data_IF_511042225988
#
_entry.id   IF_511042225988
#
_cell.length_a   1.000
_cell.length_b   1.000
_cell.length_c   1.000
_cell.angle_alpha   90.00
_cell.angle_beta   90.00
_cell.angle_gamma   90.00
#
_symmetry.space_group_name_H-M   'P 1'
#
loop_
_entity.id
_entity.type
_entity.pdbx_description
1 polymer ?
#
# COMPACT_ATOMS: atom_id res chain seq x y z
N UNK A 1 -7.29 -16.70 21.43
CA UNK A 1 -8.55 -15.91 21.87
C UNK A 1 -9.25 -16.04 19.85
N UNK A 2 -10.10 -16.38 20.22
CA UNK A 2 -10.92 -16.18 18.98
C UNK A 2 -11.88 -15.39 18.77
N UNK A 3 -12.22 -14.62 17.66
CA UNK A 3 -12.35 -13.58 17.18
C UNK A 3 -13.45 -13.27 15.98
N UNK A 4 -14.60 -12.77 15.99
CA UNK A 4 -15.10 -12.58 15.31
C UNK A 4 -14.46 -10.96 14.32
N UNK A 5 -14.46 -11.23 13.20
CA UNK A 5 -13.96 -10.52 12.30
C UNK A 5 -14.91 -9.92 10.85
N UNK A 6 -15.07 -8.94 10.97
CA UNK A 6 -15.83 -8.45 9.45
C UNK A 6 -14.68 -7.90 8.51
N UNK A 7 -14.33 -8.38 7.00
CA UNK A 7 -13.80 -8.03 6.37
C UNK A 7 -13.79 -7.10 5.02
N UNK A 8 -13.39 -6.21 4.52
CA UNK A 8 -14.06 -4.98 3.90
C UNK A 8 -13.08 -5.85 2.66
N UNK A 9 -13.48 -6.24 1.66
CA UNK A 9 -13.06 -6.35 0.31
C UNK A 9 -12.43 -7.68 0.07
N UNK A 10 -13.38 -8.13 -0.92
CA UNK A 10 -12.97 -9.84 -1.46
C UNK A 10 -12.06 -9.85 -2.81
N UNK A 11 -11.09 -9.13 -2.66
CA UNK A 11 -10.27 -8.76 -3.93
C UNK A 11 -9.20 -10.24 -3.64
N UNK A 12 -7.98 -10.34 -4.18
CA UNK A 12 -7.06 -11.07 -4.01
C UNK A 12 -6.40 -10.90 -2.01
N UNK A 13 -6.17 -10.08 -2.31
CA UNK A 13 -5.28 -9.80 -0.52
C UNK A 13 -6.67 -10.02 0.74
N UNK A 14 -7.84 -9.71 0.50
CA UNK A 14 -8.95 -9.59 1.47
C UNK A 14 -9.24 -11.06 1.80
N UNK A 15 -9.34 -11.85 0.21
CA UNK A 15 -9.49 -13.60 0.42
C UNK A 15 -8.58 -14.35 1.07
N UNK A 16 -6.74 -13.69 0.68
CA UNK A 16 -5.67 -13.93 1.15
C UNK A 16 -6.04 -14.13 3.00
N UNK A 17 -6.35 -13.14 3.41
CA UNK A 17 -6.34 -12.53 4.83
C UNK A 17 -7.70 -13.36 5.41
N UNK A 18 -8.81 -13.83 5.16
CA UNK A 18 -9.54 -14.58 5.23
C UNK A 18 -9.51 -15.69 5.58
N UNK A 19 -8.69 -15.98 4.63
CA UNK A 19 -8.09 -17.60 3.77
C UNK A 19 -7.36 -17.99 5.78
N UNK A 20 -5.67 -16.98 5.97
CA UNK A 20 -5.21 -16.91 6.91
C UNK A 20 -5.96 -17.01 8.58
N UNK A 21 -6.71 -16.03 8.68
CA UNK A 21 -7.99 -15.78 9.99
C UNK A 21 -8.67 -17.29 10.21
N UNK A 22 -9.12 -17.64 9.26
CA UNK A 22 -9.84 -18.96 9.48
C UNK A 22 -9.46 -20.01 9.65
N UNK A 23 -8.10 -20.08 9.10
CA UNK A 23 -7.68 -21.02 9.63
C UNK A 23 -6.67 -20.92 11.23
N UNK A 24 -6.85 -20.00 11.63
CA UNK A 24 -6.15 -19.57 12.76
C UNK A 24 -7.41 -19.80 13.91
N UNK A 25 -8.20 -20.16 13.25
CA UNK A 25 -9.78 -20.62 14.23
C UNK A 25 -10.27 -19.14 14.17
N UNK A 26 -10.27 -17.95 13.42
CA UNK A 26 -10.99 -17.25 13.73
C UNK A 26 -13.00 -17.15 13.05
N UNK A 27 -13.50 -16.57 13.51
CA UNK A 27 -15.31 -16.60 12.43
C UNK A 27 -14.72 -15.33 11.57
N UNK A 28 -14.59 -15.11 10.51
CA UNK A 28 -14.67 -14.33 9.47
C UNK A 28 -15.79 -14.04 8.67
N UNK A 29 -16.13 -13.09 8.10
CA UNK A 29 -17.43 -12.73 7.54
C UNK A 29 -17.00 -11.78 6.30
N UNK A 30 -17.25 -11.93 4.99
CA UNK A 30 -16.37 -11.13 4.46
C UNK A 30 -17.49 -10.21 3.48
N UNK A 31 -17.58 -9.03 3.40
CA UNK A 31 -18.50 -8.18 2.58
C UNK A 31 -17.47 -7.81 1.36
N UNK A 32 -18.21 -7.50 0.03
CA UNK A 32 -17.58 -7.34 -1.38
C UNK A 32 -18.51 -6.39 -1.92
N UNK A 33 -17.76 -5.45 -2.65
CA UNK A 33 -18.50 -4.16 -3.82
C UNK A 33 -19.87 -4.79 -3.88
N UNK A 34 -19.63 -6.19 -4.78
CA UNK A 34 -21.20 -6.55 -5.75
C UNK A 34 -22.35 -7.00 -4.42
N UNK A 35 -21.82 -6.89 -3.08
CA UNK A 35 -23.37 -7.77 -2.38
C UNK A 35 -23.61 -5.88 -2.13
N UNK A 36 -23.19 -4.83 -2.14
CA UNK A 36 -24.11 -3.35 -2.46
C UNK A 36 -23.91 -3.01 -0.37
N UNK A 37 -23.94 -1.84 -0.36
CA UNK A 37 -23.75 -0.98 0.48
C UNK A 37 -24.64 -1.62 1.99
N UNK A 38 -26.09 -1.87 1.74
CA UNK A 38 -27.12 -2.55 2.41
C UNK A 38 -26.15 -4.06 3.07
N UNK A 39 -25.35 -4.50 2.78
CA UNK A 39 -24.95 -5.91 3.27
C UNK A 39 -23.98 -5.80 4.31
N UNK A 40 -23.74 -4.34 4.43
CA UNK A 40 -22.62 -4.48 5.41
C UNK A 40 -22.98 -4.08 7.40
N UNK A 41 -24.28 -4.10 7.28
CA UNK A 41 -25.10 -4.17 8.44
C UNK A 41 -25.06 -5.85 9.12
N UNK A 42 -24.45 -6.58 8.09
CA UNK A 42 -24.03 -8.37 8.51
C UNK A 42 -22.82 -8.41 9.41
N UNK A 43 -22.14 -7.29 9.42
CA UNK A 43 -20.45 -7.13 10.02
C UNK A 43 -20.69 -6.23 11.53
N UNK A 44 -21.77 -5.94 12.01
CA UNK A 44 -22.38 -5.02 13.10
C UNK A 44 -21.47 -5.86 14.36
N UNK A 45 -22.05 -7.48 14.57
CA UNK A 45 -21.52 -8.19 15.40
C UNK A 45 -20.15 -8.47 15.48
N UNK A 46 -19.43 -7.84 14.57
CA UNK A 46 -18.18 -8.66 14.58
C UNK A 46 -16.90 -7.45 15.88
N UNK A 47 -16.16 -8.04 16.11
CA UNK A 47 -15.24 -7.34 17.04
C UNK A 47 -14.18 -6.81 16.57
N UNK A 48 -13.50 -6.99 15.42
CA UNK A 48 -13.16 -6.62 14.57
C UNK A 48 -13.10 -6.06 13.04
N UNK A 49 -12.50 -4.88 12.47
CA UNK A 49 -13.37 -5.07 11.32
C UNK A 49 -11.37 -4.80 10.08
N UNK A 50 -11.39 -5.46 8.98
CA UNK A 50 -10.40 -5.33 8.50
C UNK A 50 -10.83 -5.04 7.52
N UNK A 51 -10.14 -3.77 7.19
CA UNK A 51 -9.89 -3.04 5.34
C UNK A 51 -9.30 -3.58 4.53
N UNK A 52 -9.48 -4.46 3.60
CA UNK A 52 -8.58 -4.46 2.59
C UNK A 52 -9.29 -4.67 1.03
N UNK A 53 -10.12 -2.89 1.18
CA UNK A 53 -10.32 -2.73 0.13
C UNK A 53 -9.27 -1.85 -1.04
N UNK A 54 -8.90 -1.58 -1.90
CA UNK A 54 -8.63 -0.11 -2.99
C UNK A 54 -8.59 1.07 -1.96
N UNK A 55 -7.71 1.71 -1.73
CA UNK A 55 -7.76 3.38 -1.15
C UNK A 55 -9.03 3.82 -2.04
N UNK A 56 -9.09 4.04 -3.33
CA UNK A 56 -10.36 4.76 -3.66
C UNK A 56 -12.20 4.18 -3.33
N UNK A 57 -11.94 3.24 -2.49
CA UNK A 57 -13.32 2.66 -2.15
C UNK A 57 -13.31 2.91 -0.22
N UNK A 58 -12.39 3.48 0.44
CA UNK A 58 -11.68 3.59 1.69
C UNK A 58 -13.40 4.90 2.20
N UNK A 59 -12.87 6.13 1.60
CA UNK A 59 -13.87 6.94 2.34
C UNK A 59 -15.08 7.33 2.13
N UNK A 60 -15.79 6.18 0.79
CA UNK A 60 -17.46 5.59 0.66
C UNK A 60 -17.46 4.80 1.89
N UNK A 61 -16.85 4.17 2.48
CA UNK A 61 -16.92 2.38 3.20
C UNK A 61 -17.27 3.42 4.42
N UNK A 62 -15.99 4.38 4.94
CA UNK A 62 -16.23 5.17 6.09
C UNK A 62 -17.50 5.54 6.30
N UNK A 63 -18.00 6.39 5.31
CA UNK A 63 -18.85 7.33 5.26
C UNK A 63 -20.23 6.12 5.88
N UNK A 64 -20.73 5.33 4.89
CA UNK A 64 -21.25 4.23 5.91
C UNK A 64 -21.49 3.19 6.98
N UNK A 65 -20.06 3.40 7.75
CA UNK A 65 -19.95 2.46 8.55
C UNK A 65 -20.10 3.94 9.52
N UNK A 66 -19.79 5.53 9.69
CA UNK A 66 -19.83 6.33 10.58
C UNK A 66 -21.22 5.82 11.85
N UNK A 67 -22.68 6.11 11.16
CA UNK A 67 -23.49 5.72 11.64
C UNK A 67 -23.39 4.44 12.94
N UNK A 68 -23.04 3.68 12.48
CA UNK A 68 -22.78 2.58 13.85
C UNK A 68 -22.19 2.60 15.22
N UNK A 69 -23.46 2.36 16.10
CA UNK A 69 -23.65 2.78 17.06
C UNK A 69 -22.41 2.67 17.91
N UNK A 70 -21.69 1.45 17.98
CA UNK A 70 -20.43 1.28 18.89
C UNK A 70 -19.16 1.36 17.83
N UNK A 71 -18.04 2.13 18.06
CA UNK A 71 -16.82 2.50 17.39
C UNK A 71 -15.93 1.03 17.59
N UNK A 72 -15.44 0.61 17.08
CA UNK A 72 -14.62 -1.02 16.62
C UNK A 72 -13.51 -0.53 16.09
N UNK A 73 -12.30 -1.61 16.67
CA UNK A 73 -11.26 -1.57 16.00
C UNK A 73 -10.89 -1.89 14.90
N UNK A 74 -10.31 -0.89 13.64
CA UNK A 74 -10.35 -1.59 12.29
C UNK A 74 -8.51 -1.57 12.42
N UNK A 75 -8.56 -2.66 11.46
CA UNK A 75 -7.17 -2.80 10.43
C UNK A 75 -7.23 -2.38 9.44
N UNK A 76 -6.42 -1.08 9.05
CA UNK A 76 -6.47 -0.68 7.39
C UNK A 76 -5.27 -1.65 6.67
N UNK A 77 -5.69 -2.34 5.55
CA UNK A 77 -4.61 -2.41 5.23
C UNK A 77 -4.49 -2.06 3.15
N UNK A 78 -5.18 -1.36 3.24
CA UNK A 78 -5.23 -0.23 2.12
C UNK A 78 -3.92 0.83 1.98
N UNK A 79 -3.60 0.82 0.42
CA UNK A 79 -2.07 1.30 0.24
C UNK A 79 -2.38 2.34 -0.76
N UNK A 80 -1.24 3.71 -0.12
CA UNK A 80 -1.91 4.65 -1.49
C UNK A 80 -2.00 5.78 -0.92
N UNK A 81 -2.35 7.25 -1.47
CA UNK A 81 -2.25 8.56 -0.86
C UNK A 81 -3.09 8.48 -1.93
N UNK A 82 -4.44 9.55 -1.78
CA UNK A 82 -5.71 9.83 -2.09
C UNK A 82 -5.23 11.02 -2.99
N UNK A 83 -5.50 11.18 -4.40
CA UNK A 83 -5.05 11.88 -5.32
C UNK A 83 -5.20 12.92 -5.09
N UNK A 84 -6.60 13.24 -4.65
CA UNK A 84 -7.44 14.79 -4.36
C UNK A 84 -7.16 15.38 -2.99
N UNK A 85 -6.65 14.94 -1.97
CA UNK A 85 -6.46 15.14 -0.88
C UNK A 85 -5.12 15.32 0.12
N UNK A 86 -4.23 13.82 -1.09
CA UNK A 86 -3.30 13.52 -0.24
C UNK A 86 -3.39 12.32 1.01
N UNK A 87 -4.18 12.13 1.35
CA UNK A 87 -4.37 11.75 2.38
C UNK A 87 -4.36 10.24 2.35
N UNK A 88 -3.94 9.49 3.62
CA UNK A 88 -3.66 7.85 3.45
C UNK A 88 -5.27 7.24 3.83
N UNK A 89 -5.22 6.24 3.68
CA UNK A 89 -6.29 5.67 3.97
C UNK A 89 -6.49 5.58 5.65
N UNK A 90 -5.53 5.45 6.29
CA UNK A 90 -5.67 5.55 7.91
C UNK A 90 -6.33 7.59 8.20
N UNK A 91 -6.07 8.22 7.40
CA UNK A 91 -6.38 9.61 7.35
C UNK A 91 -7.69 9.48 6.81
N UNK A 92 -8.31 8.96 6.20
CA UNK A 92 -9.95 8.83 5.08
C UNK A 92 -10.54 8.03 6.43
N UNK A 93 -10.18 7.21 7.00
CA UNK A 93 -10.81 6.59 7.98
C UNK A 93 -11.25 7.52 9.14
N UNK A 94 -10.04 7.78 9.95
CA UNK A 94 -10.09 8.52 10.62
C UNK A 94 -10.90 10.34 10.56
N UNK A 95 -10.95 10.48 9.31
CA UNK A 95 -11.92 11.85 9.21
C UNK A 95 -13.34 11.00 9.20
N UNK A 96 -13.65 9.93 9.37
CA UNK A 96 -15.40 9.71 9.17
C UNK A 96 -15.77 9.13 10.29
N UNK A 97 -14.86 8.36 11.00
CA UNK A 97 -15.21 7.54 12.20
C UNK A 97 -13.76 7.48 13.22
N UNK A 98 -13.98 9.34 13.64
CA UNK A 98 -12.91 9.17 14.40
C UNK A 98 -13.02 8.85 15.78
N UNK A 99 -13.75 8.43 16.52
CA UNK A 99 -13.19 7.60 17.76
C UNK A 99 -13.20 5.84 17.48
N UNK A 100 -13.28 5.72 16.50
CA UNK A 100 -12.66 3.91 16.21
C UNK A 100 -11.05 3.86 16.38
N UNK A 101 -10.86 2.94 16.53
CA UNK A 101 -9.41 2.54 17.14
C UNK A 101 -8.91 1.97 15.76
N UNK A 102 -7.93 2.39 15.54
CA UNK A 102 -6.92 2.36 13.66
C UNK A 102 -6.16 2.01 14.51
N UNK A 103 -5.85 0.64 13.56
CA UNK A 103 -4.40 -0.18 13.17
C UNK A 103 -3.77 -0.05 11.39
N UNK A 104 -2.99 -0.17 11.56
CA UNK A 104 -2.36 -0.56 9.80
C UNK A 104 -1.71 -1.59 9.66
N UNK A 105 -1.96 -2.67 8.73
CA UNK A 105 -1.29 -3.40 8.46
C UNK A 105 -0.66 -3.33 7.25
N UNK A 106 1.28 -3.63 7.15
CA UNK A 106 2.02 -3.27 5.90
C UNK A 106 3.29 -3.86 6.34
N UNK A 107 3.56 -4.73 4.61
CA UNK A 107 4.65 -5.04 4.28
C UNK A 107 4.68 -6.35 2.98
N UNK A 108 5.90 -6.79 3.22
CA UNK A 108 6.31 -7.60 1.56
C UNK A 108 4.74 -8.77 1.80
N UNK A 109 3.67 -8.83 1.42
CA UNK A 109 2.51 -9.30 1.06
C UNK A 109 2.39 -9.76 -0.13
N UNK A 110 2.96 -10.47 -0.55
CA UNK A 110 2.35 -10.99 -2.30
C UNK A 110 1.11 -12.27 -1.84
N UNK A 111 -0.16 -11.61 -1.85
CA UNK A 111 -0.98 -12.05 -2.01
C UNK A 111 -1.45 -13.69 -2.12
N UNK A 112 -0.54 -14.23 -3.56
CA UNK A 112 -0.30 -15.61 -4.50
C UNK A 112 0.42 -16.22 -3.26
N UNK A 113 1.53 -16.04 -3.08
CA UNK A 113 2.65 -16.47 -1.82
C UNK A 113 1.72 -17.07 -0.49
N UNK A 114 0.89 -16.20 0.05
CA UNK A 114 0.36 -16.22 1.06
C UNK A 114 -0.56 -17.23 0.64
N UNK A 115 -1.10 -17.04 -0.08
CA UNK A 115 -2.11 -18.37 -0.19
C UNK A 115 -1.89 -19.62 -0.77
N UNK A 116 -0.78 -19.63 -0.83
CA UNK A 116 0.14 -20.86 -1.37
C UNK A 116 0.42 -21.40 0.35
N UNK A 117 0.49 -20.68 1.08
CA UNK A 117 1.02 -21.43 2.10
C UNK A 117 2.24 -20.88 2.54
N UNK A 118 3.09 -19.94 1.86
CA UNK A 118 4.15 -19.94 1.88
C UNK A 118 4.80 -18.43 3.03
N UNK A 119 5.65 -18.57 3.87
CA UNK A 119 5.82 -17.83 4.77
C UNK A 119 5.91 -16.32 4.53
N UNK A 120 5.13 -15.28 5.44
CA UNK A 120 5.74 -13.89 5.24
C UNK A 120 5.74 -13.47 6.51
N UNK A 121 6.22 -12.14 6.71
CA UNK A 121 6.31 -11.29 7.97
C UNK A 121 5.89 -9.71 7.76
N UNK A 122 4.55 -9.32 8.42
CA UNK A 122 4.34 -7.98 8.38
C UNK A 122 4.37 -7.34 9.35
N UNK A 123 3.75 -5.72 9.41
CA UNK A 123 3.79 -5.23 10.38
C UNK A 123 2.63 -4.82 10.92
N UNK A 124 1.98 -4.80 12.02
CA UNK A 124 0.90 -4.38 12.79
C UNK A 124 1.52 -3.22 13.46
N UNK A 125 0.36 -1.69 13.12
CA UNK A 125 1.42 -0.95 13.25
C UNK A 125 0.08 0.32 14.27
N UNK A 126 -0.18 0.72 15.66
CA UNK A 126 -0.86 1.78 16.08
C UNK A 126 -0.66 2.70 17.08
N UNK A 127 -1.31 3.64 17.61
CA UNK A 127 -0.81 4.71 18.85
C UNK A 127 -0.97 3.76 20.02
N UNK A 128 -1.89 3.07 20.38
CA UNK A 128 -2.57 2.14 21.24
C UNK A 128 -1.53 0.47 21.45
N UNK A 129 -0.66 1.03 21.90
CA UNK A 129 0.17 -0.68 22.41
C UNK A 129 -0.30 -1.89 22.93
N UNK A 130 -1.55 -1.69 23.95
CA UNK A 130 -1.93 -2.83 24.31
C UNK A 130 -2.73 -3.60 23.44
N UNK A 131 -3.84 -2.60 22.47
CA UNK A 131 -4.08 -2.94 21.51
C UNK A 131 -3.51 -3.88 20.39
N UNK A 132 -2.23 -2.82 19.50
CA UNK A 132 -1.43 -3.70 18.95
C UNK A 132 -1.22 -4.74 19.07
N UNK A 133 -0.99 -5.08 20.24
CA UNK A 133 0.16 -6.14 21.23
C UNK A 133 -1.34 -7.12 21.32
N UNK A 134 -2.12 -7.15 21.69
CA UNK A 134 -3.90 -8.18 21.56
C UNK A 134 -3.79 -8.73 19.94
N UNK A 135 -4.01 -7.92 19.28
CA UNK A 135 -4.20 -8.09 17.24
C UNK A 135 -2.94 -9.04 16.95
N UNK A 136 -1.64 -8.33 17.08
CA UNK A 136 -0.64 -9.00 17.01
C UNK A 136 -0.62 -10.64 17.54
N UNK A 137 -0.70 -11.12 18.44
CA UNK A 137 -1.07 -12.14 18.91
C UNK A 137 -2.31 -12.58 18.53
N UNK A 138 -3.14 -12.07 18.30
CA UNK A 138 -4.48 -13.21 18.19
C UNK A 138 -4.55 -13.16 16.36
N UNK A 139 -4.06 -12.50 15.49
CA UNK A 139 -4.12 -12.86 13.82
C UNK A 139 -2.46 -12.75 13.20
N UNK A 140 -1.44 -13.51 14.43
CA UNK A 140 -0.37 -14.03 14.03
C UNK A 140 -0.40 -15.50 13.97
N UNK A 141 0.08 -16.46 12.73
CA UNK A 141 0.31 -17.58 12.43
C UNK A 141 1.67 -18.05 12.32
N UNK A 142 1.98 -19.66 12.30
CA UNK A 142 3.48 -19.45 12.06
C UNK A 142 3.89 -19.25 10.96
N UNK A 143 2.97 -19.06 9.75
CA UNK A 143 3.11 -18.87 8.76
C UNK A 143 3.13 -17.41 8.28
N UNK A 144 2.46 -16.45 8.76
CA UNK A 144 2.09 -15.21 9.06
C UNK A 144 2.45 -14.51 9.98
N UNK A 145 3.93 -13.83 9.93
CA UNK A 145 4.03 -12.98 11.33
C UNK A 145 4.19 -11.95 11.16
N UNK A 146 3.00 -11.12 12.51
CA UNK A 146 3.15 -9.81 12.40
C UNK A 146 4.21 -9.09 13.65
N UNK A 147 4.75 -8.25 13.27
CA UNK A 147 5.55 -6.94 14.37
C UNK A 147 4.71 -6.59 14.31
N UNK A 148 4.99 -5.51 15.53
CA UNK A 148 4.61 -4.18 16.36
C UNK A 148 4.83 -3.18 16.13
N UNK A 149 4.51 -2.06 15.40
CA UNK A 149 5.39 -0.73 15.42
C UNK A 149 4.32 0.32 15.93
N UNK A 150 4.64 1.43 15.89
CA UNK A 150 4.18 2.42 17.07
C UNK A 150 4.15 3.88 15.98
N UNK A 151 4.63 3.59 14.85
CA UNK A 151 4.54 4.56 13.82
C UNK A 151 3.56 4.24 12.28
N UNK A 152 1.89 4.28 12.74
CA UNK A 152 1.05 4.13 12.06
C UNK A 152 0.95 5.06 10.88
N UNK A 153 1.19 5.96 10.41
CA UNK A 153 1.70 7.09 9.36
C UNK A 153 2.74 6.53 8.71
N UNK A 154 4.05 6.45 8.97
CA UNK A 154 5.50 5.85 8.60
C UNK A 154 4.99 4.53 7.92
N UNK A 155 4.36 3.79 8.89
CA UNK A 155 4.12 2.38 8.24
C UNK A 155 2.89 2.20 6.72
N UNK A 156 2.08 3.30 6.96
CA UNK A 156 1.54 2.77 5.94
C UNK A 156 1.82 4.08 4.28
N UNK A 157 2.67 4.61 4.85
CA UNK A 157 3.17 5.91 3.76
C UNK A 157 4.03 4.56 3.05
N UNK A 158 4.94 4.19 3.67
CA UNK A 158 6.16 3.32 3.28
C UNK A 158 5.74 2.24 2.26
N UNK A 159 4.61 1.23 2.75
CA UNK A 159 3.53 0.84 2.24
C UNK A 159 2.87 1.30 0.66
N UNK A 160 2.69 2.40 0.93
CA UNK A 160 1.71 3.36 -0.58
C UNK A 160 2.90 3.55 -1.27
N UNK A 161 3.58 4.44 -0.56
CA UNK A 161 4.84 5.16 -1.83
C UNK A 161 6.00 3.88 -2.61
N UNK A 162 6.07 2.93 -1.84
CA UNK A 162 6.78 1.87 -2.86
C UNK A 162 5.91 1.32 -4.09
N UNK A 163 4.81 1.66 -3.99
CA UNK A 163 4.44 1.15 -5.09
C UNK A 163 4.40 2.23 -6.36
N UNK A 164 4.74 3.44 -6.19
CA UNK A 164 5.17 3.93 -7.46
C UNK A 164 6.68 3.40 -7.71
N UNK A 165 7.33 3.53 -6.77
CA UNK A 165 8.86 3.37 -7.22
C UNK A 165 8.70 1.87 -7.88
N UNK A 166 7.93 0.84 -7.59
CA UNK A 166 7.71 -0.16 -8.23
C UNK A 166 7.58 -0.21 -9.81
N UNK A 167 7.01 0.42 -10.33
CA UNK A 167 6.50 1.00 -11.17
C UNK A 167 7.95 1.41 -12.20
N UNK A 168 8.62 2.56 -11.91
CA UNK A 168 9.70 2.97 -12.03
C UNK A 168 11.03 1.65 -12.17
N UNK A 169 10.71 0.74 -11.20
CA UNK A 169 11.38 -0.37 -11.45
C UNK A 169 11.46 -1.45 -12.44
N UNK A 170 10.02 -1.67 -12.69
CA UNK A 170 9.33 -1.99 -13.81
C UNK A 170 9.60 -1.50 -15.23
N UNK A 171 9.57 -0.05 -15.30
CA UNK A 171 10.78 0.71 -16.11
C UNK A 171 12.02 0.10 -16.21
N UNK A 172 12.65 0.33 -15.59
CA UNK A 172 14.02 -0.07 -15.38
C UNK A 172 14.06 -1.68 -16.08
N UNK A 173 13.98 -2.26 -15.67
CA UNK A 173 13.98 -3.81 -15.99
C UNK A 173 13.38 -4.19 -17.42
N UNK A 174 12.10 -3.28 -18.13
CA UNK A 174 11.67 -3.42 -19.39
C UNK A 174 12.61 -2.86 -20.32
N UNK A 175 13.29 -1.65 -19.79
CA UNK A 175 14.38 -0.77 -20.48
C UNK A 175 15.80 -2.13 -20.70
N UNK A 176 15.49 -3.12 -19.94
CA UNK A 176 17.19 -3.75 -19.94
C UNK A 176 18.33 -3.14 -19.50
N UNK A 177 17.55 -2.58 -18.36
CA UNK A 177 19.03 -1.48 -17.58
C UNK A 177 20.24 -2.36 -17.13
N UNK A 178 19.65 -3.23 -16.40
CA UNK A 178 20.24 -4.21 -15.84
C UNK A 178 19.88 -4.01 -13.89
N UNK A 179 21.11 -4.63 -13.23
CA UNK A 179 21.08 -4.79 -11.90
C UNK A 179 21.42 -3.87 -11.44
N UNK A 180 22.59 -2.77 -11.82
CA UNK A 180 23.38 -1.65 -11.34
C UNK A 180 22.37 -0.40 -11.15
N UNK A 181 21.60 -0.50 -12.56
CA UNK A 181 20.93 0.54 -12.57
C UNK A 181 19.12 0.39 -11.85
N UNK A 182 18.51 -1.15 -11.67
CA UNK A 182 17.86 -0.62 -10.66
C UNK A 182 18.34 -0.63 -9.19
N UNK A 183 19.69 -1.19 -8.63
CA UNK A 183 19.72 -1.09 -7.55
C UNK A 183 19.91 0.71 -7.10
N UNK A 184 20.88 1.29 -8.15
CA UNK A 184 20.58 2.50 -7.96
C UNK A 184 19.41 3.63 -7.79
N UNK A 185 18.43 3.01 -8.81
CA UNK A 185 17.34 3.51 -8.32
C UNK A 185 16.20 3.37 -7.16
N UNK A 186 16.53 1.85 -6.79
CA UNK A 186 15.46 1.77 -5.45
C UNK A 186 16.52 2.42 -4.22
N UNK A 187 18.01 2.98 -4.11
CA UNK A 187 18.52 3.48 -3.53
C UNK A 187 17.87 4.91 -2.77
N UNK A 188 17.85 5.28 -4.46
CA UNK A 188 16.90 6.21 -4.23
C UNK A 188 15.80 6.70 -4.44
N UNK A 189 15.31 5.80 -4.95
CA UNK A 189 13.84 5.62 -4.39
C UNK A 189 12.98 5.65 -2.22
N UNK A 190 13.88 4.90 -2.37
CA UNK A 190 14.40 4.87 -0.67
C UNK A 190 14.40 6.12 -0.08
N UNK A 191 15.18 6.91 -0.39
CA UNK A 191 15.80 8.45 0.12
C UNK A 191 14.62 9.60 -0.48
N UNK A 192 13.77 9.52 -1.68
CA UNK A 192 12.24 10.27 -1.52
C UNK A 192 11.25 9.59 -1.05
N UNK A 193 11.10 8.37 -0.54
CA UNK A 193 10.15 7.87 0.30
C UNK A 193 10.30 8.05 1.57
N UNK A 194 11.30 8.54 2.34
CA UNK A 194 12.21 8.67 3.34
C UNK A 194 11.74 10.38 3.77
N UNK A 195 12.38 11.21 2.71
CA UNK A 195 11.95 12.36 2.63
C UNK A 195 10.26 12.78 3.10
N UNK A 196 9.52 12.45 2.26
CA UNK A 196 8.19 12.06 2.33
C UNK A 196 7.12 11.85 3.91
N UNK A 197 7.94 10.77 4.23
CA UNK A 197 7.57 10.22 5.45
C UNK A 197 7.86 11.02 6.65
N UNK A 198 9.13 11.59 6.87
CA UNK A 198 9.26 12.63 7.66
C UNK A 198 9.18 13.88 7.61
N UNK A 199 8.19 14.38 6.30
CA UNK A 199 7.82 15.78 6.47
C UNK A 199 6.72 15.27 6.54
N UNK A 200 5.93 14.36 6.83
CA UNK A 200 4.46 14.19 6.92
C UNK A 200 4.27 13.74 8.86
N UNK A 201 5.89 13.96 9.45
CA UNK A 201 5.50 13.30 10.90
C UNK A 201 5.70 11.42 10.98
N UNK A 202 5.47 10.98 10.16
CA UNK A 202 6.33 9.46 10.11
C UNK A 202 7.93 9.46 10.60
N UNK A 203 8.13 8.26 10.93
CA UNK A 203 9.37 8.18 11.94
C UNK A 203 10.34 7.18 10.40
N UNK A 204 11.29 8.08 10.66
CA UNK A 204 12.62 6.98 9.72
C UNK A 204 12.85 6.12 9.29
N UNK A 205 12.99 5.44 10.66
CA UNK A 205 12.91 4.21 10.95
C UNK A 205 12.84 3.32 10.72
N UNK A 206 11.12 3.51 10.36
CA UNK A 206 9.70 2.64 9.78
C UNK A 206 10.49 2.58 8.48
N UNK A 207 10.82 3.40 7.50
CA UNK A 207 11.58 2.98 6.40
C UNK A 207 12.59 1.97 6.24
N UNK A 208 13.20 1.28 7.15
CA UNK A 208 14.51 -0.02 6.78
C UNK A 208 13.46 -1.04 7.30
N UNK A 209 11.96 -1.17 7.38
CA UNK A 209 11.83 -2.30 8.25
C UNK A 209 10.82 -3.00 7.23
N UNK A 210 10.31 -3.79 8.03
CA UNK A 210 9.62 -4.49 6.39
C UNK A 210 8.35 -4.01 5.79
N UNK A 211 7.56 -2.54 6.58
CA UNK A 211 6.81 -1.78 5.76
C UNK A 211 7.34 -1.37 4.75
N UNK A 212 8.50 -0.94 5.27
CA UNK A 212 9.30 0.08 4.27
C UNK A 212 10.23 -0.98 2.90
N UNK A 213 11.25 -1.07 3.84
CA UNK A 213 12.55 -1.72 2.27
C UNK A 213 11.89 -3.00 2.50
N UNK A 214 11.56 -4.07 3.50
CA UNK A 214 11.05 -5.13 3.04
C UNK A 214 9.80 -5.18 1.76
N UNK A 215 8.63 -4.25 1.91
CA UNK A 215 7.56 -4.17 0.69
C UNK A 215 8.28 -3.62 -0.13
N UNK A 216 9.52 -2.78 -0.18
CA UNK A 216 9.46 -2.13 -1.26
C UNK A 216 10.56 -3.50 -2.39
N UNK A 217 11.14 -3.79 -1.86
CA UNK A 217 12.37 -5.20 -2.62
C UNK A 217 11.12 -5.96 -3.25
N UNK A 218 10.12 -6.88 -2.12
CA UNK A 218 9.40 -7.70 -2.56
C UNK A 218 8.44 -7.25 -3.69
N UNK A 219 8.28 -5.96 -3.72
CA UNK A 219 7.18 -5.47 -5.08
C UNK A 219 8.10 -5.10 -5.80
N UNK A 220 9.20 -4.55 -5.70
CA UNK A 220 9.97 -3.92 -7.28
C UNK A 220 10.58 -4.99 -8.42
N UNK A 221 10.88 -5.80 -7.04
CA UNK A 221 11.86 -7.05 -7.94
C UNK A 221 10.92 -8.11 -8.07
N UNK A 222 8.95 -8.25 -8.69
CA UNK A 222 8.54 -9.75 -8.15
C UNK A 222 7.66 -9.19 -9.72
N UNK A 223 7.52 -10.16 -10.71
CA UNK A 223 6.71 -9.97 -11.72
C UNK A 223 5.17 -10.47 -10.94
N UNK A 224 4.52 -10.94 -9.57
CA UNK A 224 3.69 -11.00 -9.47
C UNK A 224 2.85 -9.20 -9.25
N UNK A 225 3.88 -8.36 -8.73
CA UNK A 225 3.58 -7.01 -8.49
C UNK A 225 2.56 -6.54 -9.91
N UNK A 226 1.69 -5.84 -9.58
CA UNK A 226 0.83 -5.56 -10.25
C UNK A 226 1.27 -3.78 -10.72
N UNK A 227 2.02 -3.06 -9.87
CA UNK A 227 2.89 -2.64 -10.06
C UNK A 227 4.11 -2.24 -11.32
N UNK A 228 4.76 -3.34 -11.23
CA UNK A 228 5.89 -3.39 -11.16
C UNK A 228 5.78 -4.04 -13.14
N UNK A 229 4.88 -5.05 -12.70
CA UNK A 229 3.95 -5.16 -14.60
C UNK A 229 3.64 -4.29 -15.24
N UNK A 230 2.92 -3.20 -14.54
CA UNK A 230 2.65 -2.32 -15.09
C UNK A 230 3.32 -1.30 -15.83
N UNK A 231 5.02 -0.72 -15.09
CA UNK A 231 6.14 -0.31 -15.76
C UNK A 231 6.68 -0.91 -16.86
N UNK A 232 6.44 -2.44 -16.50
CA UNK A 232 7.16 -3.33 -17.42
C UNK A 232 6.65 -2.69 -18.95
N UNK A 233 5.26 -2.63 -18.98
CA UNK A 233 4.68 -2.81 -19.87
C UNK A 233 4.36 -1.42 -20.96
N UNK A 234 4.98 -0.15 -19.68
CA UNK A 234 5.15 1.01 -20.71
C UNK A 234 6.41 1.00 -21.15
N UNK A 235 7.38 0.56 -20.67
CA UNK A 235 8.56 0.27 -21.11
C UNK A 235 8.63 -0.36 -22.55
N UNK A 236 7.43 -1.04 -22.52
CA UNK A 236 7.50 -2.00 -24.21
C UNK A 236 6.93 -1.02 -25.00
N UNK A 237 6.53 0.28 -24.88
CA UNK A 237 5.35 0.63 -25.44
C UNK A 237 4.23 1.34 -25.65
N UNK A 238 3.46 0.38 -24.18
CA UNK A 238 1.74 0.79 -24.17
C UNK A 238 1.87 1.92 -23.77
N UNK A 239 0.69 2.23 -24.19
CA UNK A 239 0.13 3.65 -23.67
C UNK A 239 -0.72 3.37 -21.94
N UNK A 240 -0.87 3.73 -21.14
CA UNK A 240 -1.31 3.64 -20.01
C UNK A 240 -2.78 2.92 -19.90
N UNK A 241 -3.38 3.18 -20.58
CA UNK A 241 -5.08 2.60 -21.12
C UNK A 241 -4.11 0.98 -21.26
N UNK A 242 -3.66 1.02 -22.15
CA UNK A 242 -3.24 -0.29 -23.06
C UNK A 242 -2.71 -1.48 -21.43
N UNK A 243 -1.73 -0.50 -21.12
CA UNK A 243 -0.83 -1.05 -19.81
C UNK A 243 -2.06 -1.38 -18.98
N UNK A 244 -2.68 -0.70 -18.54
CA UNK A 244 -3.87 -0.94 -17.45
C UNK A 244 -5.33 -2.44 -18.00
N UNK A 245 -5.39 -2.10 -18.56
CA UNK A 245 -6.31 -2.96 -19.93
C UNK A 245 -5.44 -4.41 -19.28
N UNK A 246 -4.37 -4.33 -20.05
CA UNK A 246 -3.09 -5.37 -19.97
C UNK A 246 -3.14 -6.37 -18.10
N UNK A 247 -3.02 -5.58 -17.11
CA UNK A 247 -3.17 -5.90 -15.90
C UNK A 247 -4.57 -6.42 -15.56
N UNK A 248 -5.71 -5.78 -16.06
CA UNK A 248 -6.86 -6.19 -15.84
C UNK A 248 -6.97 -6.36 -14.10
N UNK A 249 -6.42 -5.23 -13.42
CA UNK A 249 -6.62 -5.39 -11.58
C UNK A 249 -6.38 -3.80 -11.63
N UNK A 250 -6.54 -3.56 -10.51
CA UNK A 250 -6.35 -1.91 -10.25
C UNK A 250 -4.75 -2.16 -9.42
N UNK A 251 -3.81 -0.95 -10.41
CA UNK A 251 -2.42 -0.64 -10.02
C UNK A 251 -2.59 0.42 -9.31
N UNK A 252 -2.19 0.68 -8.14
CA UNK A 252 -2.47 1.75 -7.02
C UNK A 252 -1.64 2.43 -6.89
N UNK A 253 -0.11 2.52 -7.32
CA UNK A 253 0.37 3.33 -7.79
C UNK A 253 0.52 4.19 -8.61
N UNK A 254 -0.73 4.28 -9.73
CA UNK A 254 -0.67 5.34 -10.34
C UNK A 254 -1.69 6.27 -9.60
N UNK A 255 -3.05 6.19 -9.02
CA UNK A 255 -3.46 7.82 -8.08
C UNK A 255 -2.39 7.71 -7.20
N UNK A 256 -1.65 7.24 -6.63
CA UNK A 256 -0.71 6.71 -5.63
C UNK A 256 0.18 8.22 -5.80
N UNK A 257 0.73 8.05 -6.87
CA UNK A 257 1.39 8.76 -7.70
C UNK A 257 0.50 10.36 -7.97
N UNK A 258 -0.22 10.73 -8.62
CA UNK A 258 -0.86 11.95 -8.35
C UNK A 258 -0.91 12.40 -6.81
N UNK A 259 -1.33 11.84 -6.14
CA UNK A 259 -1.13 12.62 -4.97
C UNK A 259 -0.21 12.62 -4.25
N UNK A 260 0.70 12.00 -4.56
CA UNK A 260 2.31 12.67 -4.09
C UNK A 260 2.86 13.11 -5.21
N UNK A 261 2.77 13.46 -6.27
CA UNK A 261 3.53 14.67 -7.03
C UNK A 261 2.75 15.62 -6.51
N UNK A 262 1.31 16.10 -6.23
CA UNK A 262 0.60 16.85 -5.82
C UNK A 262 0.99 17.58 -4.33
N UNK A 263 1.56 17.10 -3.59
CA UNK A 263 1.82 16.96 -2.11
C UNK A 263 3.22 17.26 -2.19
N UNK A 264 4.08 16.79 -3.07
CA UNK A 264 5.64 17.59 -3.68
C UNK A 264 5.34 18.61 -3.97
N UNK A 265 4.50 19.36 -4.77
CA UNK A 265 4.10 20.79 -5.35
C UNK A 265 3.66 21.76 -4.03
N UNK A 266 2.76 21.12 -3.37
CA UNK A 266 2.76 22.12 -2.41
C UNK A 266 3.52 22.54 -1.50
N UNK A 267 4.03 21.42 -1.00
CA UNK A 267 5.34 21.56 -0.21
C UNK A 267 6.37 21.54 -0.39
N UNK A 268 6.93 22.07 -1.83
CA UNK A 268 8.27 21.99 -2.90
C UNK A 268 9.11 21.15 -2.54
N UNK A 269 8.76 19.69 -2.64
CA UNK A 269 9.78 18.61 -2.49
C UNK A 269 10.17 18.29 -3.40
N UNK A 270 11.53 17.68 -3.77
CA UNK A 270 12.34 17.56 -4.87
C UNK A 270 12.25 15.78 -4.79
N UNK A 271 11.14 14.76 -5.64
CA UNK A 271 11.02 14.16 -5.69
C UNK A 271 10.89 13.09 -7.16
N UNK A 272 12.15 13.51 -7.97
CA UNK A 272 12.71 13.12 -9.37
C UNK A 272 12.07 11.96 -9.82
N UNK A 273 12.04 10.89 -9.06
CA UNK A 273 11.74 9.77 -9.73
C UNK A 273 10.09 9.47 -9.24
N UNK A 274 9.55 9.85 -8.72
CA UNK A 274 8.05 10.40 -8.71
C UNK A 274 7.21 10.95 -10.20
N UNK A 275 8.27 12.11 -10.15
CA UNK A 275 7.81 13.08 -10.78
C UNK A 275 8.10 12.28 -12.40
N UNK A 276 9.06 11.81 -12.98
CA UNK A 276 8.97 10.81 -13.90
C UNK A 276 8.20 9.59 -14.38
N UNK A 277 7.71 8.81 -13.09
CA UNK A 277 6.69 8.16 -13.01
C UNK A 277 5.33 9.08 -13.86
N UNK A 278 5.15 9.84 -12.74
CA UNK A 278 4.14 10.45 -13.37
C UNK A 278 3.67 11.15 -15.28
N UNK A 279 5.01 11.82 -15.24
CA UNK A 279 5.26 12.24 -17.27
C UNK A 279 5.21 10.72 -17.96
N UNK A 280 5.20 9.74 -17.15
CA UNK A 280 5.51 8.41 -18.35
C UNK A 280 3.60 8.04 -18.25
N UNK A 281 3.18 7.95 -16.84
CA UNK A 281 1.53 7.67 -16.43
C UNK A 281 0.94 8.37 -17.10
N UNK A 282 1.18 9.99 -17.29
CA UNK A 282 0.66 10.65 -18.54
C UNK A 282 0.35 10.60 -20.09
N UNK A 283 1.39 9.79 -19.88
CA UNK A 283 2.12 10.21 -21.56
C UNK A 283 2.93 11.20 -22.10
N UNK A 284 3.75 12.17 -21.35
CA UNK A 284 4.10 13.18 -21.46
C UNK A 284 5.52 12.80 -21.89
N UNK A 285 6.35 11.36 -21.94
CA UNK A 285 7.41 11.82 -22.00
C UNK A 285 7.77 9.96 -21.95
N UNK A 286 8.68 9.57 -23.13
CA UNK A 286 9.10 8.10 -23.08
C UNK A 286 9.97 7.23 -22.37
N UNK A 287 9.96 6.30 -22.32
CA UNK A 287 10.63 5.60 -20.99
C UNK A 287 12.23 6.14 -20.94
N UNK A 288 12.87 6.24 -21.96
CA UNK A 288 13.80 6.44 -22.20
C UNK A 288 14.57 7.71 -22.10
N UNK A 289 13.79 8.78 -22.51
CA UNK A 289 13.86 9.55 -22.13
C UNK A 289 13.92 10.40 -20.53
N UNK A 290 12.76 9.54 -20.03
CA UNK A 290 13.08 10.08 -18.28
C UNK A 290 13.73 9.30 -17.78
N UNK A 291 14.47 7.97 -17.85
CA UNK A 291 15.58 7.83 -17.73
C UNK A 291 17.14 8.69 -17.97
N UNK A 292 17.23 9.27 -19.05
CA UNK A 292 17.93 10.08 -19.46
C UNK A 292 17.85 11.35 -18.58
N UNK A 293 16.80 11.76 -18.27
CA UNK A 293 16.42 13.13 -17.33
C UNK A 293 17.20 12.79 -15.94
N UNK A 294 16.85 11.53 -15.30
CA UNK A 294 17.21 11.27 -14.06
C UNK A 294 18.72 10.93 -13.74
N UNK A 295 19.91 10.77 -14.99
CA UNK A 295 21.08 10.65 -15.58
C UNK A 295 21.57 11.90 -15.66
N UNK A 296 20.91 12.90 -16.08
CA UNK A 296 21.15 14.09 -16.51
C UNK A 296 21.48 15.41 -15.65
N UNK A 297 20.99 14.96 -14.41
CA UNK A 297 20.74 15.56 -13.34
C UNK A 297 21.93 16.15 -12.59
N UNK A 298 22.00 17.16 -11.56
CA UNK A 298 23.46 17.44 -11.30
C UNK A 298 23.93 16.56 -10.14
N UNK A 299 25.68 16.53 -10.09
CA UNK A 299 25.89 15.77 -9.16
C UNK A 299 25.35 16.20 -7.79
N UNK A 300 25.60 15.71 -7.04
CA UNK A 300 25.42 15.68 -5.23
C UNK A 300 26.02 15.09 -4.62
N UNK A 301 26.54 15.43 -3.88
CA UNK A 301 26.98 15.01 -2.30
C UNK A 301 26.00 13.33 -1.98
N UNK A 302 26.03 12.35 -1.47
CA UNK A 302 25.24 11.12 -1.07
C UNK A 302 25.27 11.74 0.44
#
# INVERSE_FOLDING_TARGET
MTLAIGLLGGGAWGSTLAQLFGQAGHGVKIWRRRDGLGALGALQGCELIVSAVALVGVEALALELAPWAQPRPLVSCSKGLDPATGFTASQLWQRHCPTWPLLVLSGPNLAQELAQGLPAASVLAGNDEPLVSRYQQALSTDRFRLYRNTDPLGTELAGGLKNVMAIAAGVCDGLNLGANARASLLTRALAEIGLVIQALGGRQETLFGLAGLGDLLATATSALSRNYRFGHALAEGLSTAEALQRIGATVEGVPTCAGLCRLAEEHGWSLPIARQVQALVEGRIEPSRALQELMERRLRSE
#
